data_IF_207720675926
#
_entry.id   IF_207720675926
#
_cell.length_a   1.000
_cell.length_b   1.000
_cell.length_c   1.000
_cell.angle_alpha   90.00
_cell.angle_beta   90.00
_cell.angle_gamma   90.00
#
_symmetry.space_group_name_H-M   'P 1'
#
loop_
_entity.id
_entity.type
_entity.pdbx_description
1 polymer ?
#
# COMPACT_ATOMS: atom_id res chain seq x y z
N UNK A 1 -0.89 9.36 -9.76
CA UNK A 1 -0.07 8.61 -10.50
C UNK A 1 -0.57 8.15 -12.03
N UNK A 2 -0.56 9.27 -12.93
CA UNK A 2 -0.91 8.82 -14.07
C UNK A 2 0.34 7.00 -14.57
N UNK A 3 -0.70 6.10 -14.86
CA UNK A 3 0.86 4.94 -15.12
C UNK A 3 0.19 4.23 -16.56
N UNK A 4 0.95 4.03 -17.03
CA UNK A 4 0.90 3.26 -17.94
C UNK A 4 0.09 1.91 -17.84
N UNK A 5 -0.51 1.32 -18.24
CA UNK A 5 -0.93 0.22 -18.49
C UNK A 5 -0.13 -1.08 -17.94
N UNK A 6 1.17 -0.98 -18.86
CA UNK A 6 2.10 -1.96 -18.48
C UNK A 6 3.37 -2.04 -17.02
N UNK A 7 2.57 -1.20 -16.67
CA UNK A 7 3.23 -0.47 -15.13
C UNK A 7 2.65 -1.14 -13.78
N UNK A 8 0.72 -1.19 -14.26
CA UNK A 8 0.47 -2.13 -13.14
C UNK A 8 0.53 -2.95 -12.89
N UNK A 9 0.90 -4.19 -13.49
CA UNK A 9 1.46 -5.63 -13.58
C UNK A 9 2.49 -6.01 -12.71
N UNK A 10 3.47 -5.22 -13.04
CA UNK A 10 4.84 -4.90 -12.47
C UNK A 10 4.76 -4.38 -10.87
N UNK A 11 3.74 -3.37 -10.53
CA UNK A 11 4.05 -3.00 -9.17
C UNK A 11 2.88 -3.72 -8.37
N UNK A 12 2.04 -4.19 -8.63
CA UNK A 12 1.23 -5.23 -8.22
C UNK A 12 1.92 -6.26 -7.55
N UNK A 13 2.59 -6.82 -8.47
CA UNK A 13 3.71 -7.70 -8.64
C UNK A 13 4.40 -7.53 -7.23
N UNK A 14 5.51 -6.13 -7.27
CA UNK A 14 6.12 -5.85 -6.10
C UNK A 14 5.43 -5.68 -4.98
N UNK A 15 4.32 -4.98 -4.51
CA UNK A 15 3.36 -5.09 -3.95
C UNK A 15 3.24 -6.24 -3.21
N UNK A 16 2.95 -7.80 -3.55
CA UNK A 16 2.38 -8.83 -3.28
C UNK A 16 3.56 -9.11 -3.02
N UNK A 17 4.70 -8.96 -3.05
CA UNK A 17 5.84 -9.67 -3.21
C UNK A 17 6.35 -8.81 -1.69
N UNK A 18 5.90 -7.66 -1.44
CA UNK A 18 6.57 -7.40 -0.44
C UNK A 18 5.54 -7.50 1.18
N UNK A 19 4.06 -7.48 1.29
CA UNK A 19 3.35 -7.04 1.68
C UNK A 19 2.59 -8.63 1.97
N UNK A 20 2.44 -9.82 1.14
CA UNK A 20 2.04 -10.87 1.06
C UNK A 20 1.08 -10.88 0.83
N UNK A 21 -0.27 -9.84 0.16
CA UNK A 21 -1.58 -9.19 0.12
C UNK A 21 -1.41 -8.91 -1.13
N UNK A 22 -2.81 -9.08 -1.97
CA UNK A 22 -2.97 -8.76 -3.44
C UNK A 22 -3.09 -7.12 -3.22
N UNK A 23 -2.44 -6.15 -4.15
CA UNK A 23 -2.28 -4.88 -4.44
C UNK A 23 -3.47 -4.27 -4.70
N UNK A 24 -4.40 -5.17 -5.39
CA UNK A 24 -5.71 -4.38 -5.84
C UNK A 24 -7.18 -4.34 -4.57
N UNK A 25 -6.83 -4.85 -3.73
CA UNK A 25 -7.69 -4.46 -2.50
C UNK A 25 -7.06 -3.17 -2.12
N UNK A 26 -6.12 -2.43 -2.69
CA UNK A 26 -6.42 -1.40 -2.13
C UNK A 26 -5.77 -0.27 -2.99
N UNK A 27 -6.21 -0.78 -4.08
CA UNK A 27 -7.02 0.60 -5.21
C UNK A 27 -8.29 0.42 -5.87
N UNK A 28 -8.31 2.02 -6.13
CA UNK A 28 -9.86 2.60 -6.22
C UNK A 28 -10.23 2.58 -7.69
N UNK A 29 -10.63 0.98 -8.02
CA UNK A 29 -11.26 0.57 -9.27
C UNK A 29 -12.06 1.62 -10.23
N UNK A 30 -12.49 2.50 -9.11
CA UNK A 30 -13.97 3.17 -10.57
C UNK A 30 -12.75 4.19 -10.66
N UNK A 31 -11.78 4.79 -10.39
CA UNK A 31 -10.35 5.91 -10.99
C UNK A 31 -9.57 5.08 -11.90
N UNK A 32 -9.50 3.50 -11.80
CA UNK A 32 -8.79 2.91 -12.74
C UNK A 32 -9.14 2.97 -14.15
N UNK A 33 -10.95 2.44 -13.80
CA UNK A 33 -11.38 2.41 -15.12
C UNK A 33 -11.92 3.24 -15.69
N UNK A 34 -12.34 4.93 -15.02
CA UNK A 34 -13.12 5.49 -15.58
C UNK A 34 -11.92 6.94 -16.10
N UNK A 35 -10.86 7.12 -15.62
CA UNK A 35 -9.85 7.66 -15.61
C UNK A 35 -8.17 7.12 -16.37
N UNK A 36 -8.26 5.96 -16.16
CA UNK A 36 -6.96 4.84 -15.88
C UNK A 36 -5.93 5.53 -14.97
N UNK A 37 -6.38 5.82 -14.19
CA UNK A 37 -5.54 6.80 -13.01
C UNK A 37 -5.58 5.61 -11.86
N UNK A 38 -4.34 4.97 -11.42
CA UNK A 38 -3.64 4.54 -10.09
C UNK A 38 -4.16 5.55 -9.11
N UNK A 39 -4.98 4.84 -8.20
CA UNK A 39 -5.13 5.97 -6.93
C UNK A 39 -5.11 4.45 -5.90
N UNK A 40 -4.31 4.66 -5.01
CA UNK A 40 -3.99 3.97 -3.66
C UNK A 40 -4.71 4.71 -2.70
N UNK A 41 -5.36 3.91 -2.64
CA UNK A 41 -6.63 3.82 -0.93
C UNK A 41 -5.50 3.60 0.26
N UNK A 42 -4.79 5.06 0.63
CA UNK A 42 -3.88 4.47 1.79
C UNK A 42 -4.96 4.36 3.56
N UNK A 43 -5.99 4.65 3.30
CA UNK A 43 -7.13 4.33 4.66
C UNK A 43 -7.04 3.03 4.74
N UNK A 44 -7.53 1.92 3.68
CA UNK A 44 -7.87 0.60 3.34
C UNK A 44 -6.64 -0.20 3.79
N UNK A 45 -5.59 0.89 3.29
CA UNK A 45 -4.15 -0.10 3.54
C UNK A 45 -3.98 -0.10 5.31
N UNK A 46 -4.16 1.52 6.21
CA UNK A 46 -3.85 1.54 7.53
C UNK A 46 -4.97 0.48 8.21
N UNK A 47 -5.86 0.45 8.16
CA UNK A 47 -7.22 -0.39 8.17
C UNK A 47 -6.83 -1.62 8.01
N UNK A 48 -6.10 -2.28 7.24
CA UNK A 48 -5.45 -3.57 7.00
C UNK A 48 -4.53 -4.14 7.92
N UNK A 49 -3.45 -2.67 8.01
CA UNK A 49 -2.33 -2.88 9.19
C UNK A 49 -2.75 -2.90 10.75
N UNK A 50 -3.74 -2.36 11.35
CA UNK A 50 -4.53 -1.94 12.20
C UNK A 50 -4.82 -3.78 12.47
N UNK A 51 -5.43 -4.28 11.45
CA UNK A 51 -6.37 -5.95 11.33
C UNK A 51 -5.05 -6.90 11.72
N UNK A 52 -3.99 -6.89 10.99
CA UNK A 52 -3.02 -7.74 10.66
C UNK A 52 -2.02 -7.73 11.94
N UNK A 53 -1.75 -5.96 12.73
CA UNK A 53 -0.54 -5.72 13.60
C UNK A 53 -1.36 -4.92 14.99
N UNK A 54 -2.44 -5.32 15.31
CA UNK A 54 -3.22 -4.32 16.70
C UNK A 54 -2.63 -3.92 17.65
N UNK A 55 -1.55 -4.70 18.03
CA UNK A 55 -0.62 -4.38 19.20
C UNK A 55 0.41 -3.57 18.59
N UNK A 56 0.74 -3.01 17.63
CA UNK A 56 1.58 -2.69 17.21
C UNK A 56 1.48 -1.24 16.53
N UNK A 57 -0.09 -0.91 15.66
CA UNK A 57 -0.43 0.37 15.70
C UNK A 57 -1.17 0.95 16.77
N UNK A 58 -1.57 0.24 17.89
CA UNK A 58 -1.82 0.90 19.30
C UNK A 58 -1.05 1.41 20.41
N UNK A 59 0.67 1.12 20.00
CA UNK A 59 1.08 2.08 20.38
C UNK A 59 1.47 3.32 20.41
N UNK A 60 1.23 4.38 21.61
CA UNK A 60 1.12 5.63 21.74
C UNK A 60 2.12 6.59 20.87
N UNK A 61 1.89 7.15 20.33
CA UNK A 61 2.74 7.77 19.13
C UNK A 61 3.73 7.43 18.15
N UNK A 62 3.38 6.34 17.74
CA UNK A 62 4.13 5.11 16.55
C UNK A 62 2.78 5.25 15.52
N UNK A 63 3.67 5.57 14.52
CA UNK A 63 3.37 6.20 13.02
C UNK A 63 3.45 4.97 12.38
N UNK A 64 2.39 4.68 11.36
CA UNK A 64 2.03 3.41 10.39
C UNK A 64 3.56 3.44 9.65
N UNK A 65 4.12 4.24 9.52
CA UNK A 65 5.91 4.12 8.79
C UNK A 65 6.76 3.45 9.47
N UNK A 66 6.32 3.51 10.61
CA UNK A 66 7.34 2.64 11.80
C UNK A 66 6.84 1.51 11.86
N UNK A 67 5.37 1.13 11.86
CA UNK A 67 5.00 -0.57 11.83
C UNK A 67 4.97 -1.04 10.46
N UNK A 68 5.17 -0.53 9.12
CA UNK A 68 5.17 -0.83 8.36
C UNK A 68 7.01 -1.07 8.28
N UNK A 69 7.96 -0.03 8.49
CA UNK A 69 9.53 -0.85 8.63
C UNK A 69 9.43 -1.95 9.80
N UNK A 70 9.10 -2.06 10.77
CA UNK A 70 9.39 -3.15 11.30
C UNK A 70 8.57 -4.59 10.77
N UNK A 71 7.95 -4.21 9.93
CA UNK A 71 6.72 -5.80 9.77
C UNK A 71 7.64 -5.84 8.29
N UNK A 72 7.97 -5.17 7.35
CA UNK A 72 8.81 -5.12 5.86
C UNK A 72 9.77 -4.58 5.79
N UNK A 73 10.49 -3.81 6.74
CA UNK A 73 11.51 -3.35 6.26
C UNK A 73 11.34 -2.31 5.61
N UNK A 74 12.68 -1.42 4.87
CA UNK A 74 12.91 -0.13 4.45
C UNK A 74 12.07 -0.33 3.26
N UNK A 75 11.98 -1.44 2.31
CA UNK A 75 11.44 -1.57 1.57
C UNK A 75 9.93 -1.36 1.36
N UNK A 76 9.16 -1.83 2.39
CA UNK A 76 7.75 -1.29 2.40
C UNK A 76 7.25 0.25 2.78
N UNK A 77 8.10 0.96 3.42
CA UNK A 77 7.84 2.56 3.34
C UNK A 77 8.23 2.78 2.01
N UNK A 78 9.46 2.28 1.01
CA UNK A 78 9.64 3.56 -0.09
C UNK A 78 8.24 3.00 -1.22
N UNK A 79 7.87 1.44 -0.88
CA UNK A 79 6.89 1.26 -1.90
C UNK A 79 5.79 2.13 -1.31
N UNK A 80 5.01 2.13 0.04
CA UNK A 80 4.13 2.93 0.34
C UNK A 80 4.15 4.53 -0.17
N UNK A 81 5.28 5.01 -0.07
CA UNK A 81 5.87 6.06 -0.48
C UNK A 81 5.49 6.68 -2.23
N UNK A 82 6.34 5.43 -2.79
CA UNK A 82 5.89 5.52 -4.21
C UNK A 82 4.83 5.78 -4.41
N UNK A 83 3.73 5.09 -3.68
CA UNK A 83 2.41 5.01 -4.25
C UNK A 83 1.52 6.10 -4.01
N UNK A 84 1.63 6.86 -3.47
CA UNK A 84 1.52 8.41 -2.69
C UNK A 84 2.17 9.41 -3.65
N UNK A 85 2.98 9.38 -4.31
CA UNK A 85 3.65 10.35 -5.14
C UNK A 85 3.26 10.27 -6.98
#
# INVERSE_FOLDING_TARGET
>A
MKIEPSEFLPIGNEFQKIFGISFGKFIDMRFLLARKELVFNLLKFTDWLEECYPDECSIDGVSYNTVVERKFGKRGVKMIKKLLK
#
